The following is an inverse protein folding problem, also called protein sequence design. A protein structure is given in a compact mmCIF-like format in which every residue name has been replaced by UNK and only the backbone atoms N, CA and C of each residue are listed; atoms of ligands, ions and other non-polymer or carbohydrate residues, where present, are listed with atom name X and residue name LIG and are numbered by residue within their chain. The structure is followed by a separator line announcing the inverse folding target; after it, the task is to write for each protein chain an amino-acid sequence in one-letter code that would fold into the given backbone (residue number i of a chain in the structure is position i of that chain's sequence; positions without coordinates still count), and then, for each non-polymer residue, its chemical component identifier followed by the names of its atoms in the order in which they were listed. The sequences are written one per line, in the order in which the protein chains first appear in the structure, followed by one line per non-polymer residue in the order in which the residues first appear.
data_IF_803246792477
#
_entry.id   IF_803246792477
#
_cell.length_a   1.000
_cell.length_b   1.000
_cell.length_c   1.000
_cell.angle_alpha   90.00
_cell.angle_beta   90.00
_cell.angle_gamma   90.00
#
_symmetry.space_group_name_H-M   'P 1'
#
loop_
_entity.id
_entity.type
_entity.pdbx_description
1 polymer ?
#
# COMPACT_ATOMS: atom_id res chain seq x y z
N UNK A 1 0.30 20.25 -0.19
CA UNK A 1 -0.18 19.06 -0.91
C UNK A 1 -1.16 18.72 0.27
N UNK A 2 -0.80 17.96 1.45
CA UNK A 2 -1.50 17.30 2.56
C UNK A 2 -2.51 17.92 3.05
N UNK A 3 -2.33 19.28 3.52
CA UNK A 3 -3.25 20.05 4.09
C UNK A 3 -4.34 20.23 3.17
N UNK A 4 -4.34 20.68 1.94
CA UNK A 4 -5.32 20.61 0.98
C UNK A 4 -5.89 19.56 0.52
N UNK A 5 -5.45 18.50 0.93
CA UNK A 5 -6.15 16.82 0.68
C UNK A 5 -6.88 16.75 2.13
N UNK A 6 -6.55 16.76 3.33
CA UNK A 6 -7.34 16.75 4.17
C UNK A 6 -8.29 17.65 4.37
N UNK A 7 -8.59 19.22 4.07
CA UNK A 7 -9.29 20.12 4.31
C UNK A 7 -9.91 20.11 3.13
N UNK A 8 -9.96 19.57 1.78
CA UNK A 8 -11.08 18.78 1.16
C UNK A 8 -11.80 17.68 1.41
N UNK A 9 -10.92 16.79 2.43
CA UNK A 9 -12.00 15.74 2.39
C UNK A 9 -12.75 15.91 3.98
N UNK A 10 -12.26 16.68 5.10
CA UNK A 10 -13.04 16.99 5.80
C UNK A 10 -14.32 17.65 5.57
N UNK A 11 -14.48 18.75 4.33
CA UNK A 11 -15.29 19.18 4.38
C UNK A 11 -16.92 18.41 3.42
N UNK A 12 -16.29 17.11 3.16
CA UNK A 12 -17.30 15.84 3.36
C UNK A 12 -17.62 14.91 4.54
N UNK A 13 -16.89 15.28 5.82
CA UNK A 13 -17.05 14.39 7.02
C UNK A 13 -15.85 12.92 6.98
N UNK A 14 -15.02 13.55 6.42
CA UNK A 14 -14.29 12.21 5.58
C UNK A 14 -12.96 12.49 6.51
N UNK A 15 -12.67 10.91 7.41
CA UNK A 15 -11.10 10.97 7.67
C UNK A 15 -10.45 10.64 6.75
N UNK A 16 -8.65 11.45 7.03
CA UNK A 16 -8.01 10.82 6.17
C UNK A 16 -6.77 10.30 6.90
N UNK A 17 -6.75 9.14 6.72
CA UNK A 17 -5.37 8.53 7.03
C UNK A 17 -4.14 8.36 5.94
N UNK A 18 -3.09 8.27 6.03
CA UNK A 18 -1.64 8.44 5.72
C UNK A 18 -0.89 7.32 5.68
N UNK A 19 -0.47 6.22 5.03
CA UNK A 19 0.05 4.82 5.17
C UNK A 19 1.95 5.55 4.83
N UNK A 20 2.50 5.41 5.86
CA UNK A 20 3.64 5.39 5.83
C UNK A 20 4.51 4.09 5.62
N UNK A 21 5.74 4.20 4.70
CA UNK A 21 6.63 2.59 4.77
C UNK A 21 8.11 3.28 4.20
N UNK A 22 8.58 2.24 4.92
CA UNK A 22 10.02 1.88 3.93
C UNK A 22 10.45 1.13 3.35
N UNK A 23 10.76 0.87 1.81
CA UNK A 23 11.23 0.15 1.25
C UNK A 23 12.52 -0.39 1.53
N UNK A 24 12.63 -1.69 1.00
CA UNK A 24 13.39 -2.71 1.24
C UNK A 24 15.21 -2.09 0.38
N UNK A 25 15.57 -0.93 0.68
CA UNK A 25 16.52 -0.46 0.30
C UNK A 25 17.44 0.49 0.85
N UNK A 26 18.58 1.13 0.71
CA UNK A 26 19.25 2.51 0.88
C UNK A 26 18.73 3.58 0.36
N UNK A 27 17.58 4.17 0.81
CA UNK A 27 16.84 5.36 0.23
C UNK A 27 17.89 7.01 -0.54
N UNK A 28 18.47 7.00 0.61
CA UNK A 28 19.39 7.75 0.79
C UNK A 28 20.50 7.50 -0.50
N UNK A 29 21.15 6.80 -0.27
CA UNK A 29 22.75 6.30 -1.14
C UNK A 29 22.17 5.96 -2.74
N UNK A 30 21.27 5.25 -2.61
CA UNK A 30 20.55 5.10 -4.38
C UNK A 30 20.37 6.50 -4.75
N UNK A 31 19.26 7.22 -3.91
CA UNK A 31 19.09 8.31 -4.26
C UNK A 31 20.67 9.35 -4.90
N UNK A 32 21.46 9.70 -4.17
CA UNK A 32 22.48 10.14 -4.23
C UNK A 32 23.37 9.79 -5.38
N UNK A 33 23.22 8.86 -6.14
CA UNK A 33 23.72 8.19 -7.22
C UNK A 33 23.02 8.32 -8.55
N UNK A 34 21.93 8.38 -7.80
CA UNK A 34 20.65 8.86 -9.17
C UNK A 34 20.65 10.63 -9.36
N UNK A 35 20.95 11.24 -8.37
CA UNK A 35 21.06 12.46 -8.46
C UNK A 35 22.53 13.04 -9.18
N UNK A 36 23.62 12.54 -8.79
CA UNK A 36 25.09 12.67 -9.46
C UNK A 36 25.18 12.09 -11.12
N UNK A 37 24.37 11.44 -11.47
CA UNK A 37 23.89 10.82 -12.68
C UNK A 37 23.38 12.03 -13.78
N UNK A 38 22.37 12.55 -12.77
CA UNK A 38 21.66 13.33 -13.48
C UNK A 38 22.44 14.59 -13.42
N UNK A 39 23.06 15.26 -12.55
CA UNK A 39 24.28 16.30 -12.92
C UNK A 39 25.22 16.38 -13.86
N UNK A 40 26.04 14.82 -13.82
CA UNK A 40 26.39 14.37 -15.04
C UNK A 40 26.48 14.52 -16.46
N UNK A 41 25.12 13.79 -16.28
CA UNK A 41 24.03 14.58 -17.56
C UNK A 41 24.05 16.08 -18.25
N UNK A 42 23.81 17.06 -17.04
CA UNK A 42 23.31 18.05 -17.09
C UNK A 42 24.72 18.37 -17.44
N UNK A 43 25.77 18.43 -16.90
CA UNK A 43 27.44 18.87 -17.32
C UNK A 43 27.34 18.18 -18.60
N UNK A 44 27.60 17.27 -19.15
CA UNK A 44 27.69 16.51 -20.71
C UNK A 44 26.94 17.43 -21.52
N UNK A 45 25.41 17.39 -21.46
CA UNK A 45 24.81 18.65 -22.51
C UNK A 45 25.49 20.07 -22.93
N UNK A 46 25.77 20.45 -21.52
CA UNK A 46 26.39 21.41 -21.58
C UNK A 46 27.77 21.70 -22.29
N UNK A 47 28.42 20.79 -22.21
CA UNK A 47 30.16 20.29 -22.52
C UNK A 47 29.93 20.80 -24.21
N UNK A 48 29.16 19.52 -24.65
CA UNK A 48 28.73 19.50 -25.86
C UNK A 48 27.83 21.10 -26.45
N UNK A 49 27.32 21.52 -26.00
CA UNK A 49 26.78 23.27 -26.48
C UNK A 49 27.66 24.23 -26.42
N UNK A 50 28.74 23.77 -25.73
CA UNK A 50 30.22 24.58 -25.55
C UNK A 50 31.42 24.16 -27.02
N UNK A 51 30.57 22.95 -27.71
CA UNK A 51 31.81 22.33 -27.86
C UNK A 51 33.05 21.79 -27.89
N UNK A 52 33.03 21.37 -26.46
CA UNK A 52 33.95 20.50 -25.67
C UNK A 52 33.42 19.05 -25.78
N UNK A 53 33.99 18.40 -26.60
CA UNK A 53 33.39 16.58 -27.15
C UNK A 53 33.87 15.59 -26.40
N UNK A 54 35.11 16.31 -25.61
CA UNK A 54 35.58 14.90 -24.98
C UNK A 54 35.09 15.04 -23.54
N UNK A 55 34.94 16.48 -22.93
CA UNK A 55 34.09 16.66 -21.86
C UNK A 55 32.94 16.11 -21.74
N UNK A 56 32.29 16.12 -22.54
CA UNK A 56 30.79 15.79 -22.87
C UNK A 56 30.88 14.42 -22.97
N UNK A 57 31.75 13.58 -23.87
CA UNK A 57 31.85 11.86 -23.67
C UNK A 57 31.95 11.93 -22.29
N UNK A 58 33.38 12.00 -21.71
CA UNK A 58 33.38 11.87 -19.96
C UNK A 58 32.48 12.01 -18.95
N UNK A 59 31.45 13.33 -19.02
CA UNK A 59 30.29 13.16 -18.69
C UNK A 59 29.56 12.38 -18.31
N UNK A 60 29.22 11.78 -19.91
CA UNK A 60 27.94 11.09 -20.09
C UNK A 60 28.65 9.63 -20.07
N UNK A 61 29.76 9.20 -19.85
CA UNK A 61 30.05 8.21 -19.52
C UNK A 61 30.36 7.76 -18.34
N UNK A 62 30.55 8.77 -17.11
CA UNK A 62 30.29 8.84 -15.86
C UNK A 62 28.49 8.74 -15.39
N UNK A 63 27.65 9.56 -15.87
CA UNK A 63 26.52 9.24 -15.63
C UNK A 63 25.78 7.96 -16.19
N UNK A 64 26.19 6.97 -17.13
CA UNK A 64 26.25 5.60 -17.01
C UNK A 64 26.86 5.05 -16.42
N UNK A 65 27.72 4.95 -15.64
CA UNK A 65 28.13 4.17 -14.70
C UNK A 65 27.92 4.33 -13.41
N UNK A 66 27.11 5.63 -13.12
CA UNK A 66 26.53 6.06 -11.89
C UNK A 66 25.46 5.41 -12.12
N UNK A 67 24.62 5.40 -13.37
CA UNK A 67 23.55 4.77 -13.21
C UNK A 67 23.36 3.59 -12.88
N UNK A 68 24.09 2.61 -13.58
CA UNK A 68 24.47 1.47 -13.57
C UNK A 68 24.83 0.77 -12.04
N UNK A 69 25.73 1.50 -11.07
CA UNK A 69 26.11 1.35 -10.10
C UNK A 69 24.61 1.30 -9.47
N UNK A 70 23.78 2.50 -9.29
CA UNK A 70 23.11 3.05 -8.68
C UNK A 70 21.68 1.77 -8.68
N UNK A 71 21.39 0.99 -10.01
CA UNK A 71 20.84 0.34 -9.95
C UNK A 71 21.00 -1.13 -9.60
N UNK A 72 22.56 -1.64 -9.57
CA UNK A 72 22.83 -2.58 -8.93
C UNK A 72 23.17 -2.30 -7.53
N UNK A 73 23.31 -1.37 -6.93
CA UNK A 73 23.18 -1.48 -5.66
C UNK A 73 21.62 -1.58 -5.19
N UNK A 74 20.63 -1.12 -6.20
CA UNK A 74 19.14 -1.05 -5.25
C UNK A 74 19.09 -2.85 -5.99
N UNK A 75 19.22 -3.51 -6.38
CA UNK A 75 19.30 -4.94 -7.07
C UNK A 75 19.70 -6.03 -5.70
N UNK A 76 20.66 -5.45 -5.29
CA UNK A 76 21.21 -6.19 -4.36
C UNK A 76 20.50 -5.51 -2.87
N UNK A 77 20.45 -4.78 -2.33
CA UNK A 77 19.33 -3.98 -1.38
C UNK A 77 18.08 -4.69 -1.37
N UNK A 78 17.42 -4.57 -2.33
CA UNK A 78 16.18 -5.49 -2.17
C UNK A 78 16.05 -7.04 -2.14
N UNK A 79 17.23 -7.72 -2.30
CA UNK A 79 17.16 -8.79 -1.64
C UNK A 79 18.09 -9.09 -0.24
N UNK A 80 19.28 -8.35 -0.14
CA UNK A 80 20.26 -8.14 1.27
C UNK A 80 19.18 -6.98 2.51
N UNK A 81 19.16 -6.02 1.98
CA UNK A 81 18.97 -4.76 2.69
C UNK A 81 18.43 -5.19 4.51
N UNK A 82 17.11 -6.48 4.15
CA UNK A 82 16.45 -6.78 6.07
C UNK A 82 17.74 -7.25 6.91
N UNK A 83 18.53 -7.57 6.08
CA UNK A 83 19.53 -9.02 6.65
C UNK A 83 21.16 -7.93 6.57
N UNK A 84 21.54 -7.34 5.96
CA UNK A 84 22.98 -6.23 6.17
C UNK A 84 22.34 -4.92 6.81
N UNK A 85 20.95 -4.28 6.71
CA UNK A 85 20.62 -2.66 7.49
C UNK A 85 21.39 -2.77 9.08
N UNK A 86 22.08 -1.71 8.89
CA UNK A 86 23.24 -1.78 10.73
C UNK A 86 21.72 -1.00 11.45
N UNK A 87 21.81 -1.61 12.57
CA UNK A 87 20.72 -1.40 13.68
C UNK A 87 20.55 0.43 13.49
N UNK A 88 22.27 1.06 13.71
CA UNK A 88 22.14 2.70 13.13
C UNK A 88 21.10 2.81 11.86
N UNK A 89 21.37 2.61 11.06
CA UNK A 89 20.35 2.93 9.54
C UNK A 89 19.17 2.34 10.36
N UNK A 90 18.39 1.15 10.94
CA UNK A 90 17.42 1.29 11.16
C UNK A 90 16.61 2.36 12.14
N UNK A 91 17.54 2.70 13.23
CA UNK A 91 17.53 3.90 14.03
C UNK A 91 16.89 4.89 13.40
N UNK A 92 18.07 5.16 12.61
CA UNK A 92 17.62 6.77 11.40
C UNK A 92 16.16 6.55 10.44
N UNK A 93 16.17 5.37 10.01
CA UNK A 93 14.79 4.99 8.92
C UNK A 93 13.23 5.02 10.45
N UNK A 94 13.41 4.87 11.48
CA UNK A 94 12.61 5.00 12.70
C UNK A 94 12.22 6.52 12.52
N UNK A 95 13.02 7.51 12.92
CA UNK A 95 12.83 8.49 13.15
C UNK A 95 12.73 9.22 11.91
N UNK A 96 12.96 8.85 10.61
CA UNK A 96 12.28 9.52 9.88
C UNK A 96 10.77 9.12 9.71
N UNK A 97 10.35 8.10 9.80
CA UNK A 97 9.33 7.87 9.63
C UNK A 97 8.15 8.34 11.09
N UNK A 98 8.51 8.91 12.37
CA UNK A 98 8.42 9.01 13.24
C UNK A 98 8.70 10.84 12.72
N UNK A 99 9.39 11.41 12.37
CA UNK A 99 9.16 12.55 11.84
C UNK A 99 7.93 12.74 10.23
N UNK A 100 8.08 11.93 10.05
CA UNK A 100 6.95 12.33 8.84
C UNK A 100 5.59 12.10 9.67
N UNK A 101 5.29 11.42 10.57
CA UNK A 101 3.83 11.29 11.34
C UNK A 101 3.91 12.92 11.89
N UNK A 102 4.63 13.52 12.70
CA UNK A 102 4.35 14.93 13.10
C UNK A 102 4.66 15.26 11.95
N UNK A 103 5.21 15.48 10.43
CA UNK A 103 4.64 16.27 9.51
C UNK A 103 3.28 16.03 8.93
N UNK A 104 2.44 14.75 9.32
CA UNK A 104 1.47 14.77 8.78
C UNK A 104 0.02 15.07 9.37
N UNK A 105 0.66 15.27 10.96
CA UNK A 105 -0.30 15.86 11.93
C UNK A 105 -0.45 17.08 11.80
N UNK A 106 0.77 17.98 11.61
CA UNK A 106 0.43 19.60 11.27
C UNK A 106 0.06 19.19 9.95
N UNK A 107 -0.44 18.67 8.95
CA UNK A 107 -0.97 18.52 8.06
C UNK A 107 -2.58 18.59 7.62
N UNK A 108 -2.84 18.29 8.84
CA UNK A 108 -4.12 17.99 9.47
C UNK A 108 -4.75 16.31 9.10
N UNK A 109 -3.65 15.28 8.60
CA UNK A 109 -3.82 14.08 8.60
C UNK A 109 -4.82 13.88 9.94
N UNK A 110 -5.96 12.54 9.70
CA UNK A 110 -6.39 12.13 11.59
C UNK A 110 -5.81 11.16 11.85
N UNK A 111 -5.06 10.39 10.45
CA UNK A 111 -4.55 8.99 11.04
C UNK A 111 -3.13 8.43 10.03
N UNK A 112 -2.42 7.65 11.11
CA UNK A 112 -0.85 7.43 10.15
C UNK A 112 -1.75 5.41 9.99
N UNK A 113 -1.24 4.76 8.99
CA UNK A 113 -1.34 3.55 8.68
C UNK A 113 -0.04 3.18 8.72
N UNK A 114 0.89 2.45 9.44
CA UNK A 114 1.77 1.68 9.60
C UNK A 114 1.21 0.49 8.52
N UNK A 115 2.52 0.84 7.64
CA UNK A 115 2.29 -0.74 6.54
C UNK A 115 3.64 -1.38 7.22
N UNK A 116 2.61 -2.58 7.86
CA UNK A 116 3.07 -3.67 8.38
C UNK A 116 4.41 -4.52 7.17
N UNK A 117 3.94 -4.10 5.99
CA UNK A 117 4.58 -4.74 4.61
C UNK A 117 5.84 -3.90 4.52
N UNK A 118 6.88 -4.66 3.37
CA UNK A 118 7.69 -4.02 3.41
C UNK A 118 8.58 -4.21 4.03
N UNK A 119 10.14 -2.82 4.84
CA UNK A 119 10.90 -3.27 5.58
C UNK A 119 10.29 -3.90 7.18
N UNK A 120 9.68 -3.18 7.86
CA UNK A 120 8.67 -3.54 9.02
C UNK A 120 8.24 -4.77 8.76
N UNK A 121 7.31 -5.57 7.76
CA UNK A 121 6.92 -6.64 7.85
C UNK A 121 8.21 -7.76 7.61
N UNK A 122 9.09 -7.35 6.64
CA UNK A 122 10.29 -8.20 6.29
C UNK A 122 11.19 -8.71 7.83
N UNK A 123 11.18 -7.79 7.96
CA UNK A 123 11.76 -7.37 9.96
C UNK A 123 11.16 -8.72 10.68
N UNK A 124 10.10 -8.65 10.51
CA UNK A 124 9.02 -9.29 10.93
C UNK A 124 9.27 -10.94 10.59
N UNK A 125 9.54 -11.43 9.36
CA UNK A 125 8.99 -12.52 8.74
C UNK A 125 10.25 -13.15 8.84
N UNK A 126 9.85 -14.60 9.53
CA UNK A 126 10.77 -15.46 10.03
C UNK A 126 11.57 -16.33 8.36
N UNK A 127 11.05 -15.81 7.51
CA UNK A 127 11.62 -16.62 6.32
C UNK A 127 12.01 -15.13 5.34
N UNK A 128 12.34 -14.37 5.56
CA UNK A 128 13.27 -13.00 5.27
C UNK A 128 14.10 -12.34 5.88
N UNK A 129 14.33 -12.61 7.09
CA UNK A 129 14.68 -11.61 8.59
C UNK A 129 15.87 -13.34 8.80
N UNK A 130 17.15 -12.92 8.16
CA UNK A 130 18.35 -13.68 8.95
C UNK A 130 19.28 -12.90 9.80
N UNK A 131 18.77 -12.09 10.68
CA UNK A 131 19.56 -11.08 11.11
C UNK A 131 19.84 -12.27 12.66
N UNK A 132 20.44 -11.60 13.10
CA UNK A 132 21.50 -11.99 14.43
C UNK A 132 21.43 -11.60 15.79
N UNK A 133 20.98 -10.22 15.41
CA UNK A 133 20.88 -9.31 16.62
C UNK A 133 19.57 -8.90 16.79
N UNK A 134 19.44 -8.16 17.92
CA UNK A 134 18.13 -7.73 18.43
C UNK A 134 16.98 -7.48 17.60
N UNK A 135 17.01 -7.55 16.73
CA UNK A 135 16.19 -7.67 15.47
C UNK A 135 16.07 -9.18 14.94
N UNK A 136 16.42 -10.29 15.17
CA UNK A 136 16.51 -11.25 14.00
C UNK A 136 16.15 -12.39 15.69
N UNK A 137 15.75 -13.62 14.83
CA UNK A 137 15.70 -15.05 15.65
C UNK A 137 14.78 -15.20 16.36
N UNK A 138 14.54 -14.92 17.34
CA UNK A 138 13.16 -14.91 17.98
C UNK A 138 12.20 -14.23 17.38
N UNK A 139 10.72 -14.33 17.75
CA UNK A 139 9.77 -14.02 17.27
C UNK A 139 9.19 -12.42 18.40
N UNK A 140 10.02 -12.41 19.31
CA UNK A 140 9.60 -11.16 20.16
C UNK A 140 10.81 -10.08 19.57
N UNK A 141 11.74 -10.66 19.37
CA UNK A 141 13.05 -9.83 18.41
C UNK A 141 12.28 -9.20 16.84
N UNK A 142 11.93 -10.39 16.56
CA UNK A 142 11.47 -10.24 15.07
C UNK A 142 10.52 -8.60 14.91
N UNK A 143 9.91 -8.56 15.77
CA UNK A 143 8.26 -7.69 16.27
C UNK A 143 9.26 -6.58 16.73
N UNK A 144 10.12 -6.24 17.56
CA UNK A 144 10.83 -5.06 18.09
C UNK A 144 10.45 -4.11 17.18
N UNK A 145 11.19 -3.94 16.22
CA UNK A 145 11.52 -3.26 14.90
C UNK A 145 9.93 -2.24 14.60
N UNK A 146 9.17 -3.00 14.63
CA UNK A 146 7.44 -2.95 14.53
C UNK A 146 6.97 -2.06 15.20
N UNK A 147 7.14 -2.46 16.53
CA UNK A 147 7.04 -1.48 18.43
C UNK A 147 7.36 -0.51 18.24
N UNK A 148 9.20 -0.58 17.91
CA UNK A 148 9.61 0.41 17.93
C UNK A 148 8.95 1.77 17.10
N UNK A 149 8.69 1.57 16.02
CA UNK A 149 8.16 2.19 15.24
C UNK A 149 6.93 2.92 15.47
N UNK A 150 6.25 2.18 15.96
CA UNK A 150 4.66 2.06 16.42
C UNK A 150 5.03 3.73 17.74
N UNK A 151 5.68 2.82 18.80
CA UNK A 151 6.62 4.13 19.84
C UNK A 151 6.80 5.22 18.97
N UNK A 152 7.58 4.96 18.72
CA UNK A 152 8.34 6.71 17.76
C UNK A 152 7.06 7.56 17.53
N UNK A 153 5.98 7.06 16.44
CA UNK A 153 5.20 7.60 16.26
C UNK A 153 4.29 8.29 16.99
N UNK A 154 3.79 7.53 18.11
CA UNK A 154 3.24 8.21 19.41
C UNK A 154 3.69 9.01 19.93
N UNK A 155 5.13 9.02 20.35
CA UNK A 155 5.74 9.94 21.05
C UNK A 155 6.03 11.50 20.26
N UNK A 156 6.14 10.86 18.51
CA UNK A 156 6.20 12.24 18.04
C UNK A 156 4.73 12.80 17.59
N UNK A 157 4.18 12.05 17.42
CA UNK A 157 2.33 12.97 17.03
C UNK A 157 1.56 12.36 17.82
N UNK A 158 1.11 12.40 19.19
CA UNK A 158 0.62 11.53 19.98
C UNK A 158 -1.17 12.12 19.93
N UNK A 159 -1.47 12.83 18.93
CA UNK A 159 -2.82 13.17 18.37
C UNK A 159 -3.52 12.23 17.32
N UNK A 160 -2.49 11.77 16.78
CA UNK A 160 -2.28 10.77 15.53
C UNK A 160 -3.39 9.72 16.09
N UNK A 161 -4.57 9.00 15.31
CA UNK A 161 -4.57 7.53 15.30
C UNK A 161 -3.63 6.75 14.75
N UNK A 162 -3.24 5.92 14.94
CA UNK A 162 -2.44 4.52 14.41
C UNK A 162 -3.56 3.45 14.10
N UNK A 163 -2.97 3.29 12.84
CA UNK A 163 -3.41 2.09 11.98
C UNK A 163 -2.47 1.64 11.66
N UNK A 164 -2.26 -0.24 12.33
CA UNK A 164 -1.40 -1.13 11.66
C UNK A 164 -1.90 -2.00 10.35
N UNK A 165 -0.97 -1.93 9.35
CA UNK A 165 -1.51 -3.03 8.52
C UNK A 165 -0.58 -4.15 8.75
N UNK A 166 -1.45 -5.17 9.64
CA UNK A 166 -0.41 -6.67 9.83
C UNK A 166 -0.73 -7.76 8.49
N UNK A 167 0.44 -7.78 7.88
CA UNK A 167 0.55 -8.75 6.88
C UNK A 167 0.57 -10.02 7.19
N UNK A 168 -0.46 -10.70 6.96
CA UNK A 168 -0.50 -12.45 6.90
C UNK A 168 0.19 -13.19 5.73
N UNK A 169 1.06 -14.11 6.16
CA UNK A 169 0.98 -15.34 5.24
C UNK A 169 0.15 -16.34 5.50
N UNK A 170 -0.40 -16.30 4.19
CA UNK A 170 -1.86 -17.16 3.93
C UNK A 170 -1.82 -18.32 3.66
N UNK A 171 -2.59 -19.52 3.55
CA UNK A 171 -2.09 -20.67 2.58
C UNK A 171 -3.52 -20.94 1.50
N UNK A 172 -2.32 -21.48 0.27
CA UNK A 172 -3.40 -21.70 -0.55
C UNK A 172 -3.83 -23.40 -0.60
N UNK A 173 -5.38 -23.48 -1.38
CA UNK A 173 -6.12 -24.87 -1.23
C UNK A 173 -5.02 -26.11 -1.61
N UNK A 174 -3.82 -25.86 -2.04
CA UNK A 174 -2.82 -26.98 -2.26
C UNK A 174 -1.97 -26.93 -0.84
N UNK A 175 -2.55 -26.21 -0.07
CA UNK A 175 -0.87 -26.33 0.93
C UNK A 175 -0.06 -25.68 0.67
N UNK A 176 0.39 -24.64 -0.16
CA UNK A 176 1.44 -24.04 -0.33
C UNK A 176 1.58 -22.29 0.20
N UNK A 177 2.43 -22.29 1.02
CA UNK A 177 2.34 -20.40 1.63
C UNK A 177 1.64 -19.15 0.35
N UNK A 178 1.08 -18.82 0.99
CA UNK A 178 0.98 -17.44 0.21
C UNK A 178 1.51 -15.96 0.79
N UNK A 179 2.78 -15.52 0.19
CA UNK A 179 3.04 -14.12 0.62
C UNK A 179 4.62 -14.75 1.05
N UNK A 180 5.42 -13.79 1.91
CA UNK A 180 6.75 -14.13 2.59
C UNK A 180 7.48 -13.25 3.64
N UNK A 181 6.90 -12.00 3.58
CA UNK A 181 6.33 -10.79 4.27
C UNK A 181 5.39 -11.19 5.00
N UNK A 182 5.72 -10.31 6.46
CA UNK A 182 5.19 -10.44 7.47
C UNK A 182 5.48 -11.89 8.67
N UNK A 183 3.89 -12.26 8.77
CA UNK A 183 3.83 -13.32 9.77
C UNK A 183 2.87 -14.50 9.35
N UNK A 184 2.85 -15.21 10.08
CA UNK A 184 2.24 -16.51 9.91
C UNK A 184 0.98 -16.57 10.68
N UNK A 185 -0.20 -17.27 10.51
CA UNK A 185 -1.54 -16.63 11.34
C UNK A 185 -1.41 -16.54 13.14
N UNK A 186 -0.51 -17.58 13.49
CA UNK A 186 -0.63 -18.02 14.83
C UNK A 186 0.36 -16.81 15.46
N UNK A 187 1.78 -16.43 14.90
CA UNK A 187 2.33 -15.59 15.21
C UNK A 187 1.56 -13.83 14.89
N UNK A 188 0.95 -13.78 14.06
CA UNK A 188 0.31 -12.45 13.52
C UNK A 188 -0.85 -12.34 14.59
N UNK A 189 -1.86 -13.64 15.03
CA UNK A 189 -2.57 -12.86 16.09
C UNK A 189 -1.68 -12.51 17.41
N UNK A 190 -0.49 -13.40 17.71
CA UNK A 190 0.13 -12.90 19.52
C UNK A 190 0.73 -11.36 19.16
N UNK A 191 0.96 -10.68 17.70
CA UNK A 191 1.39 -9.48 18.06
C UNK A 191 0.66 -8.36 17.40
N UNK A 192 -0.92 -9.12 17.47
CA UNK A 192 -1.53 -7.90 17.51
C UNK A 192 -2.22 -7.50 18.59
N UNK A 193 -2.00 -8.46 20.24
CA UNK A 193 -1.96 -8.05 21.32
C UNK A 193 -1.07 -7.17 21.47
N UNK A 194 0.41 -7.56 21.18
CA UNK A 194 1.58 -6.29 21.46
C UNK A 194 1.34 -4.94 20.40
N UNK A 195 0.49 -4.88 19.27
CA UNK A 195 0.36 -3.67 18.80
C UNK A 195 -0.82 -3.00 19.70
N UNK A 196 -1.64 -3.35 20.16
CA UNK A 196 -2.60 -3.00 20.89
C UNK A 196 -1.97 -2.49 22.24
N UNK A 197 -1.34 -3.08 22.87
CA UNK A 197 -0.40 -2.84 24.45
C UNK A 197 0.86 -1.80 23.83
N UNK A 198 1.28 -1.74 22.53
CA UNK A 198 2.21 -0.44 21.78
C UNK A 198 1.15 0.81 21.59
N UNK A 199 -0.29 0.96 21.80
CA UNK A 199 -0.56 1.90 21.84
C UNK A 199 -1.34 1.89 20.09
N UNK A 200 -1.70 1.04 19.15
CA UNK A 200 -2.50 1.33 17.73
C UNK A 200 -3.75 1.13 18.11
N UNK A 201 -3.96 2.21 17.30
CA UNK A 201 -5.49 2.49 17.93
C UNK A 201 -6.60 1.23 17.15
N UNK A 202 -6.03 1.06 15.85
CA UNK A 202 -6.62 0.21 14.75
C UNK A 202 -5.58 -0.83 14.07
N UNK A 203 -6.22 -2.06 13.80
CA UNK A 203 -5.41 -3.24 12.81
C UNK A 203 -6.44 -3.49 11.69
N UNK A 204 -5.53 -3.51 10.49
CA UNK A 204 -6.04 -4.12 9.33
C UNK A 204 -5.49 -5.26 9.13
N UNK A 205 -5.92 -6.25 8.94
CA UNK A 205 -5.39 -7.78 8.54
C UNK A 205 -5.78 -7.57 6.78
N UNK A 206 -4.48 -7.76 6.64
CA UNK A 206 -4.29 -7.77 5.15
C UNK A 206 -2.99 -8.84 4.41
N UNK A 207 -3.37 -9.33 3.12
CA UNK A 207 -2.03 -10.20 2.56
C UNK A 207 -0.78 -10.26 2.62
N UNK A 208 0.14 -10.97 3.26
CA UNK A 208 1.54 -10.57 3.16
C UNK A 208 2.17 -10.71 1.64
N UNK A 209 3.27 -9.50 1.03
CA UNK A 209 3.38 -9.76 -0.49
C UNK A 209 4.94 -9.46 -0.31
N UNK A 210 5.64 -9.31 -0.65
CA UNK A 210 7.29 -9.46 -0.35
C UNK A 210 7.65 -9.76 -1.50
N UNK A 211 6.87 -10.72 -2.42
CA UNK A 211 7.78 -11.28 -3.50
C UNK A 211 8.07 -10.73 -4.89
N UNK A 212 6.66 -9.21 -4.64
CA UNK A 212 6.48 -8.48 -5.95
C UNK A 212 5.46 -9.02 -6.94
N UNK A 213 5.16 -10.37 -6.75
CA UNK A 213 3.95 -10.70 -7.32
C UNK A 213 2.62 -9.97 -6.82
N UNK A 214 2.31 -9.07 -7.30
CA UNK A 214 0.86 -8.50 -7.30
C UNK A 214 -0.82 -9.47 -7.42
N UNK A 215 -0.48 -10.75 -7.71
CA UNK A 215 -1.56 -11.62 -7.59
C UNK A 215 -1.58 -12.57 -6.46
N UNK A 216 -0.61 -12.38 -5.61
CA UNK A 216 -0.35 -12.55 -4.06
C UNK A 216 -1.15 -11.93 -3.13
N UNK A 217 -1.24 -10.47 -3.53
CA UNK A 217 -2.39 -9.66 -2.36
C UNK A 217 -3.14 -9.11 -3.27
N UNK A 218 -3.18 -8.97 -4.66
CA UNK A 218 -4.61 -8.78 -5.66
C UNK A 218 -4.96 -9.58 -6.04
N UNK A 219 -5.37 -10.86 -5.81
CA UNK A 219 -5.70 -12.01 -7.28
C UNK A 219 -6.55 -11.36 -8.09
N UNK A 220 -6.18 -11.87 -9.38
CA UNK A 220 -7.89 -11.70 -10.62
C UNK A 220 -8.87 -12.52 -9.86
N UNK A 221 -10.01 -12.74 -10.70
CA UNK A 221 -11.26 -13.54 -10.77
C UNK A 221 -10.47 -14.75 -10.61
N UNK A 222 -11.11 -15.94 -10.62
CA UNK A 222 -11.24 -17.28 -10.17
C UNK A 222 -9.44 -18.28 -9.60
N UNK A 223 -8.88 -17.07 -9.27
CA UNK A 223 -7.81 -17.32 -8.44
C UNK A 223 -7.63 -18.05 -6.59
N UNK A 224 -8.48 -17.13 -5.68
CA UNK A 224 -8.67 -17.62 -4.75
C UNK A 224 -9.98 -17.27 -4.25
N UNK A 225 -10.44 -17.67 -3.13
CA UNK A 225 -11.62 -17.86 -2.08
C UNK A 225 -11.87 -15.91 -2.21
N UNK A 226 -12.97 -15.26 -2.04
CA UNK A 226 -13.31 -14.00 -1.49
C UNK A 226 -12.96 -14.48 -0.03
N UNK A 227 -12.69 -13.74 0.17
CA UNK A 227 -12.30 -13.08 1.88
C UNK A 227 -11.49 -13.78 2.41
N UNK A 228 -10.23 -13.98 2.14
CA UNK A 228 -9.50 -15.16 2.07
C UNK A 228 -8.54 -14.90 3.27
N UNK A 229 -8.28 -13.40 3.72
CA UNK A 229 -7.82 -12.97 5.22
C UNK A 229 -8.88 -12.91 6.05
N UNK A 230 -10.54 -13.26 5.89
CA UNK A 230 -10.91 -13.02 6.91
C UNK A 230 -10.91 -14.05 8.22
N UNK A 231 -10.47 -15.35 8.19
CA UNK A 231 -10.41 -16.65 9.13
C UNK A 231 -9.15 -16.01 10.40
N UNK A 232 -8.27 -14.87 9.75
CA UNK A 232 -7.07 -14.47 10.43
C UNK A 232 -7.79 -13.23 10.63
N UNK A 233 -8.70 -12.34 10.67
CA UNK A 233 -8.85 -10.99 10.77
C UNK A 233 -10.10 -11.41 12.16
N UNK A 234 -10.93 -12.33 11.91
CA UNK A 234 -11.81 -12.90 12.88
C UNK A 234 -11.25 -13.87 14.44
N UNK A 235 -9.47 -14.03 14.35
CA UNK A 235 -8.78 -14.58 15.15
C UNK A 235 -8.57 -13.94 16.25
N UNK A 236 -7.67 -12.23 14.81
CA UNK A 236 -7.57 -11.05 15.67
C UNK A 236 -8.53 -10.40 16.76
N UNK A 237 -9.55 -10.12 15.68
CA UNK A 237 -10.97 -9.77 16.30
C UNK A 237 -10.97 -9.68 17.96
N UNK A 238 -10.63 -11.67 18.55
CA UNK A 238 -11.59 -12.37 19.41
C UNK A 238 -10.11 -11.84 20.50
N UNK A 239 -9.29 -11.35 20.36
CA UNK A 239 -7.72 -11.39 21.26
C UNK A 239 -7.47 -9.35 21.59
N UNK A 240 -8.20 -8.75 20.53
CA UNK A 240 -7.81 -7.39 20.83
C UNK A 240 -9.38 -6.30 21.23
N UNK A 241 -9.01 -5.68 21.84
CA UNK A 241 -10.12 -4.33 22.02
C UNK A 241 -10.37 -3.61 21.31
N UNK A 242 -9.33 -2.98 20.53
CA UNK A 242 -9.14 -2.10 19.46
C UNK A 242 -10.22 -2.34 18.14
N UNK A 243 -10.50 -1.56 17.10
CA UNK A 243 -11.60 -1.97 15.74
C UNK A 243 -10.23 -3.09 15.12
N UNK A 244 -10.51 -4.01 14.18
CA UNK A 244 -9.94 -4.64 13.71
C UNK A 244 -10.54 -4.55 12.28
N UNK A 245 -10.02 -3.96 11.17
CA UNK A 245 -10.64 -4.13 9.91
C UNK A 245 -9.70 -5.39 9.06
N UNK A 246 -10.46 -5.74 8.05
CA UNK A 246 -10.63 -6.81 6.99
C UNK A 246 -10.47 -6.31 5.68
N UNK A 247 -9.78 -6.92 4.93
CA UNK A 247 -9.37 -6.66 3.06
C UNK A 247 -8.69 -7.77 2.09
N UNK A 248 -9.84 -7.87 1.70
CA UNK A 248 -9.48 -9.15 0.74
C UNK A 248 -10.78 -9.71 -0.26
N UNK A 249 -10.84 -9.37 -1.28
CA UNK A 249 -11.79 -9.14 -2.31
C UNK A 249 -13.44 -9.20 -1.29
N UNK A 250 -13.61 -8.44 -0.57
CA UNK A 250 -15.24 -7.69 0.06
C UNK A 250 -15.26 -7.26 -1.17
N UNK A 251 -16.44 -7.62 -2.14
CA UNK A 251 -16.91 -7.17 -3.88
C UNK A 251 -18.69 -6.34 -2.84
N UNK A 252 -19.09 -6.88 -2.57
CA UNK A 252 -20.45 -6.13 -2.11
C UNK A 252 -20.46 -5.84 -0.89
N UNK A 253 -21.28 -5.00 -0.92
CA UNK A 253 -21.77 -4.48 0.58
C UNK A 253 -23.12 -5.75 1.56
N UNK A 254 -23.48 -6.32 0.57
CA UNK A 254 -24.31 -7.55 1.35
C UNK A 254 -23.19 -8.63 1.81
N UNK A 255 -22.17 -8.69 1.42
CA UNK A 255 -20.73 -9.72 2.07
C UNK A 255 -20.24 -8.52 3.14
N UNK A 256 -20.22 -7.38 3.12
CA UNK A 256 -19.41 -6.73 4.04
C UNK A 256 -20.17 -6.88 5.29
N UNK A 257 -21.60 -6.35 5.12
CA UNK A 257 -22.56 -6.51 6.29
C UNK A 257 -22.43 -7.48 7.35
N UNK A 258 -22.91 -8.95 6.24
CA UNK A 258 -22.68 -10.11 7.12
C UNK A 258 -21.51 -10.27 7.78
N UNK A 259 -20.21 -10.05 7.35
CA UNK A 259 -18.75 -10.43 7.80
C UNK A 259 -19.18 -9.04 9.32
N UNK A 260 -19.67 -7.93 9.51
CA UNK A 260 -20.42 -7.08 10.96
C UNK A 260 -20.94 -7.72 11.41
N UNK A 261 -21.97 -8.41 11.04
CA UNK A 261 -23.39 -9.28 12.17
C UNK A 261 -22.25 -10.44 12.28
N UNK A 262 -21.48 -11.16 11.75
CA UNK A 262 -20.81 -12.08 12.29
C UNK A 262 -19.84 -11.41 13.64
N UNK A 263 -19.49 -10.64 13.52
CA UNK A 263 -19.01 -9.87 14.42
C UNK A 263 -17.47 -10.42 14.30
N UNK A 264 -16.87 -10.82 12.60
CA UNK A 264 -15.57 -11.25 12.25
C UNK A 264 -14.53 -10.18 12.39
N UNK A 265 -14.93 -8.89 11.72
CA UNK A 265 -14.60 -7.67 11.92
C UNK A 265 -15.18 -6.84 12.06
N UNK A 266 -14.92 -5.26 12.83
CA UNK A 266 -15.16 -4.24 12.89
C UNK A 266 -14.91 -3.06 11.62
N UNK A 267 -14.74 -3.36 10.54
CA UNK A 267 -14.42 -2.27 9.45
C UNK A 267 -13.99 -3.58 8.35
N UNK A 268 -15.18 -2.73 7.17
CA UNK A 268 -14.00 -3.32 5.92
C UNK A 268 -13.84 -2.57 4.99
N UNK A 269 -12.24 -2.66 4.30
CA UNK A 269 -11.98 -2.09 3.70
C UNK A 269 -12.36 -2.85 2.15
N UNK A 270 -12.96 -1.47 1.53
CA UNK A 270 -13.03 -1.64 0.17
C UNK A 270 -11.91 -0.91 -0.52
N UNK A 271 -11.19 -1.69 -1.70
CA UNK A 271 -9.85 -0.94 -2.52
C UNK A 271 -10.87 -0.67 -3.97
N UNK A 272 -10.65 -1.92 -5.22
CA UNK A 272 -10.82 -1.88 -6.44
C UNK A 272 -12.65 -1.65 -6.66
N UNK A 273 -13.41 -2.19 -5.28
CA UNK A 273 -14.70 -1.61 -5.48
C UNK A 273 -14.94 0.04 -5.73
N UNK A 274 -14.32 0.62 -4.64
CA UNK A 274 -14.38 2.22 -5.11
C UNK A 274 -13.70 2.57 -6.21
N UNK A 275 -13.12 1.76 -7.15
CA UNK A 275 -12.90 2.20 -8.19
C UNK A 275 -13.83 1.95 -9.50
N UNK A 276 -14.32 1.45 -9.25
CA UNK A 276 -15.82 0.73 -9.89
C UNK A 276 -16.77 1.45 -9.57
N UNK A 277 -16.96 1.31 -8.54
CA UNK A 277 -18.05 2.43 -7.92
C UNK A 277 -17.91 3.35 -6.55
N UNK A 278 -17.46 4.42 -6.82
CA UNK A 278 -17.11 5.79 -6.28
C UNK A 278 -17.98 5.82 -5.08
N UNK A 279 -19.55 5.81 -5.52
CA UNK A 279 -20.81 6.30 -4.42
C UNK A 279 -21.00 4.56 -3.49
N UNK A 280 -20.56 3.40 -3.90
CA UNK A 280 -20.97 2.47 -3.13
C UNK A 280 -21.54 2.60 -1.19
N UNK A 281 -20.74 3.21 -1.03
CA UNK A 281 -21.39 3.63 0.52
C UNK A 281 -22.75 4.31 0.46
N UNK A 282 -23.36 5.13 -0.33
CA UNK A 282 -23.95 6.42 -0.72
C UNK A 282 -25.34 5.55 -1.22
N UNK A 283 -24.56 4.48 -2.14
CA UNK A 283 -25.33 3.71 -2.67
C UNK A 283 -26.57 2.68 -2.01
N UNK A 284 -25.53 2.19 -0.73
CA UNK A 284 -25.37 1.02 0.34
C UNK A 284 -26.62 1.86 1.21
N UNK A 285 -26.01 2.99 1.58
CA UNK A 285 -27.31 3.16 2.24
C UNK A 285 -28.71 4.22 1.97
N UNK A 286 -28.64 3.99 0.61
CA UNK A 286 -30.20 4.45 -0.12
C UNK A 286 -31.19 3.18 -0.56
N UNK A 287 -29.95 2.30 -0.92
CA UNK A 287 -30.82 0.59 -1.24
C UNK A 287 -30.57 0.83 -3.05
N UNK A 288 -29.61 2.17 -3.64
CA UNK A 288 -29.55 2.03 -5.24
C UNK A 288 -28.58 1.05 -5.72
N UNK A 289 -28.95 0.55 -6.56
CA UNK A 289 -27.85 -0.37 -7.68
C UNK A 289 -26.89 0.04 -7.48
N UNK A 290 -25.12 -0.73 -6.71
CA UNK A 290 -24.37 -0.85 -6.46
C UNK A 290 -23.54 -1.51 -7.87
N UNK A 291 -22.70 -1.00 -8.44
CA UNK A 291 -21.78 -1.96 -9.87
C UNK A 291 -20.53 -2.66 -8.67
N UNK A 292 -20.47 -3.57 -9.07
CA UNK A 292 -19.88 -4.41 -8.30
C UNK A 292 -18.42 -4.72 -9.25
N UNK A 293 -17.65 -4.49 -8.08
CA UNK A 293 -16.02 -4.98 -9.24
C UNK A 293 -15.81 -6.90 -9.73
N UNK A 294 -15.44 -7.13 -11.06
CA UNK A 294 -15.00 -8.24 -11.29
C UNK A 294 -14.13 -8.98 -10.54
N UNK A 295 -13.19 -8.08 -10.05
CA UNK A 295 -11.67 -8.73 -9.58
C UNK A 295 -10.97 -8.66 -11.12
N UNK A 296 -11.13 -8.19 -12.17
CA UNK A 296 -10.12 -8.19 -13.64
C UNK A 296 -9.05 -7.95 -13.71
N UNK A 297 -8.21 -7.05 -12.78
CA UNK A 297 -7.25 -6.32 -12.52
C UNK A 297 -6.69 -5.92 -14.03
N UNK A 298 -8.04 -5.81 -15.05
CA UNK A 298 -7.50 -5.16 -16.09
C UNK A 298 -6.84 -3.68 -16.21
N UNK A 299 -8.05 -2.98 -16.38
CA UNK A 299 -7.91 -1.19 -15.57
C UNK A 299 -6.93 -0.38 -14.69
N UNK A 300 -6.83 -1.75 -13.39
CA UNK A 300 -6.35 -1.06 -12.76
C UNK A 300 -4.95 -1.66 -12.11
N UNK A 301 -4.76 -2.84 -11.55
CA UNK A 301 -3.48 -3.61 -11.17
C UNK A 301 -2.16 -3.83 -12.35
N UNK A 302 -3.13 -4.22 -13.85
CA UNK A 302 -2.06 -4.10 -14.70
C UNK A 302 -1.74 -2.69 -15.18
N UNK A 303 -2.39 -1.75 -15.31
CA UNK A 303 -2.21 -0.83 -15.57
C UNK A 303 -0.74 -0.01 -14.41
N UNK A 304 -1.28 -0.04 -13.06
CA UNK A 304 0.04 0.12 -11.96
C UNK A 304 1.06 -0.57 -12.38
N UNK A 305 1.56 -2.21 -12.84
CA UNK A 305 2.25 -2.93 -13.28
C UNK A 305 2.98 -2.45 -14.57
N UNK A 306 2.51 -1.78 -15.21
CA UNK A 306 2.70 -1.48 -16.81
C UNK A 306 2.84 0.12 -16.98
N UNK A 307 3.20 0.97 -15.37
CA UNK A 307 3.40 2.22 -15.08
C UNK A 307 2.48 3.55 -15.71
N UNK A 308 0.95 2.85 -16.35
CA UNK A 308 0.29 3.43 -16.61
C UNK A 308 -0.89 4.07 -15.63
N UNK A 309 -1.75 5.03 -16.13
CA UNK A 309 -3.04 5.30 -15.44
C UNK A 309 -3.94 4.48 -15.61
N UNK A 310 -4.66 4.36 -13.97
CA UNK A 310 -5.60 3.56 -13.66
C UNK A 310 -6.94 3.76 -14.41
N UNK A 311 -7.82 2.81 -14.73
CA UNK A 311 -8.82 2.85 -15.06
C UNK A 311 -9.38 1.70 -14.56
N UNK A 312 -11.22 1.63 -15.24
CA UNK A 312 -12.10 0.49 -14.70
C UNK A 312 -12.86 0.15 -15.42
N UNK A 313 -12.97 -1.56 -16.73
CA UNK A 313 -13.40 -1.35 -16.98
C UNK A 313 -15.07 -1.88 -16.98
N UNK A 314 -15.34 -1.19 -15.69
CA UNK A 314 -16.73 -0.84 -15.64
C UNK A 314 -17.42 0.54 -15.62
N UNK A 315 -16.06 1.18 -15.36
CA UNK A 315 -16.63 2.83 -15.06
C UNK A 315 -15.34 3.42 -15.94
N UNK A 316 -16.17 3.84 -16.60
CA UNK A 316 -15.59 4.60 -18.13
C UNK A 316 -15.16 6.38 -17.55
N UNK A 317 -15.53 7.03 -16.25
CA UNK A 317 -14.96 7.67 -15.66
C UNK A 317 -13.53 7.74 -14.97
N UNK A 318 -13.48 6.55 -13.97
CA UNK A 318 -12.51 6.35 -13.61
C UNK A 318 -10.90 6.28 -14.09
N UNK A 319 -9.95 7.76 -12.98
CA UNK A 319 -9.22 8.10 -13.75
C UNK A 319 -8.79 9.24 -14.66
N UNK A 320 -10.42 9.63 -14.85
CA UNK A 320 -11.04 10.46 -15.72
C UNK A 320 -11.67 11.63 -15.84
N UNK A 321 -12.37 11.81 -14.26
CA UNK A 321 -13.07 12.33 -13.89
C UNK A 321 -13.44 13.75 -14.14
N UNK A 322 -12.48 14.23 -14.29
CA UNK A 322 -12.50 15.91 -14.91
C UNK A 322 -12.86 16.11 -15.92
N UNK A 323 -12.26 15.40 -16.84
CA UNK A 323 -12.59 15.40 -18.44
C UNK A 323 -13.74 14.68 -18.95
N UNK A 324 -13.91 13.27 -18.29
CA UNK A 324 -15.62 12.84 -18.28
C UNK A 324 -16.30 12.99 -17.36
N UNK A 325 -17.74 13.28 -17.65
CA UNK A 325 -18.72 13.11 -16.14
C UNK A 325 -19.81 12.67 -17.11
N UNK A 326 -20.41 11.95 -16.43
CA UNK A 326 -21.61 10.96 -17.72
C UNK A 326 -22.79 11.95 -16.73
N UNK A 327 -23.64 12.63 -17.63
CA UNK A 327 -24.05 13.76 -16.94
C UNK A 327 -25.89 13.41 -17.85
N UNK A 328 -26.98 13.65 -17.23
CA UNK A 328 -28.38 13.50 -17.74
C UNK A 328 -28.38 14.67 -18.90
N UNK A 329 -28.63 14.36 -20.06
CA UNK A 329 -28.61 14.87 -20.81
C UNK A 329 -29.58 16.87 -20.42
N UNK A 330 -29.49 17.51 -21.10
CA UNK A 330 -30.41 18.91 -20.85
C UNK A 330 -31.52 18.76 -21.38
N UNK A 331 -31.44 18.16 -22.79
CA UNK A 331 -33.21 17.65 -23.46
C UNK A 331 -33.27 16.49 -23.74
N UNK A 332 -34.42 15.93 -24.02
CA UNK A 332 -34.66 14.90 -24.44
C UNK A 332 -34.31 14.38 -26.34
N UNK A 333 -33.35 13.54 -25.82
CA UNK A 333 -33.29 13.36 -27.39
C UNK A 333 -33.68 12.06 -27.97
N UNK A 334 -34.30 11.72 -29.13
CA UNK A 334 -34.11 9.96 -29.45
C UNK A 334 -33.29 10.01 -30.20
N UNK A 335 -32.96 8.30 -29.40
CA UNK A 335 -31.62 8.10 -29.98
C UNK A 335 -31.72 6.48 -30.29
N UNK A 336 -31.44 5.90 -31.59
CA UNK A 336 -31.74 4.34 -31.73
C UNK A 336 -30.10 4.01 -31.52
N UNK A 337 -30.04 2.97 -30.87
CA UNK A 337 -28.74 1.85 -30.85
C UNK A 337 -29.13 0.96 -31.38
N UNK A 338 -28.19 1.03 -32.44
CA UNK A 338 -28.02 -0.35 -33.52
C UNK A 338 -27.23 -1.24 -33.03
N UNK A 339 -27.77 -2.25 -32.45
CA UNK A 339 -26.64 -3.62 -31.78
C UNK A 339 -26.69 -3.78 -30.15
N UNK A 340 -27.25 -4.82 -29.86
CA UNK A 340 -27.28 -4.69 -28.61
C UNK A 340 -25.98 -5.96 -27.97
N UNK A 341 -24.57 -5.56 -28.07
CA UNK A 341 -23.25 -5.84 -27.63
C UNK A 341 -23.16 -4.85 -26.18
N UNK A 342 -22.21 -5.45 -25.84
CA UNK A 342 -21.91 -4.56 -24.08
C UNK A 342 -21.78 -2.98 -24.65
N UNK A 343 -21.26 -2.42 -25.64
CA UNK A 343 -21.15 -0.92 -26.18
C UNK A 343 -22.79 -0.28 -26.37
N UNK A 344 -23.62 -1.25 -26.84
CA UNK A 344 -24.61 -0.75 -27.26
C UNK A 344 -25.63 -1.04 -25.97
N UNK A 345 -25.27 -1.66 -25.11
CA UNK A 345 -26.38 -1.86 -23.54
C UNK A 345 -25.87 -1.06 -22.61
N UNK A 346 -25.18 -0.03 -22.71
CA UNK A 346 -24.21 0.67 -21.89
C UNK A 346 -24.57 2.03 -22.27
#
# INVERSE_FOLDING_TARGET
VYKKLADTLHAYDCKVALQLFHPEYDVPGVGRMIMQAGMARQAAAKAQADGNTDEAAKQTQLAEQLTKDAYAKLHHDMQHFVSEASVEQLGQIKDSIAACAKRAAQAGIDAIEVHGDRLVGSLCSKVLNHRTDEYGGSFENRVRYALEVVKAIKEAAPELMIEYKLPIITVNPDGTLRGKGGLEADEGVEFAKLLEKAGVDMIQVAQANHTGNMGDTIPPMGDVPYNWTLPVASRVKKVVSIPVATVGRVVSVAAGEKILEDGDADIIAYGRSLLTDPDIANKAATGECIRECLNCNKGCVDAIQGRRYISCVLNAENGNEAAVSIKPSESVKKVAVVGAGIAGLE
#
